data_IF_806475911453
#
_entry.id   IF_806475911453
#
_cell.length_a   1.000
_cell.length_b   1.000
_cell.length_c   1.000
_cell.angle_alpha   90.00
_cell.angle_beta   90.00
_cell.angle_gamma   90.00
#
_symmetry.space_group_name_H-M   'P 1'
#
loop_
_entity.id
_entity.type
_entity.pdbx_description
1 polymer ?
#
# COMPACT_ATOMS: atom_id res chain seq x y z
N UNK A 1 -3.47 -22.70 0.36
CA UNK A 1 -4.25 -21.37 0.18
C UNK A 1 -4.63 -22.07 -1.40
N UNK A 2 -5.60 -22.27 -2.01
CA UNK A 2 -6.28 -22.66 -3.29
C UNK A 2 -6.12 -21.10 -3.96
N UNK A 3 -5.52 -20.99 -5.31
CA UNK A 3 -5.16 -19.99 -5.82
C UNK A 3 -6.54 -19.59 -6.90
N UNK A 4 -7.68 -20.72 -7.26
CA UNK A 4 -8.38 -20.85 -8.35
C UNK A 4 -9.71 -19.94 -7.54
N UNK A 5 -9.68 -20.87 -6.55
CA UNK A 5 -11.06 -20.61 -4.92
C UNK A 5 -10.77 -18.85 -4.58
N UNK A 6 -9.40 -18.56 -4.39
CA UNK A 6 -9.22 -16.96 -4.29
C UNK A 6 -9.88 -16.10 -5.24
N UNK A 7 -9.17 -16.42 -6.42
CA UNK A 7 -9.33 -15.39 -7.84
C UNK A 7 -10.99 -15.49 -8.06
N UNK A 8 -11.83 -16.97 -7.89
CA UNK A 8 -12.87 -17.11 -8.36
C UNK A 8 -13.79 -15.82 -7.18
N UNK A 9 -13.76 -16.01 -6.21
CA UNK A 9 -14.58 -15.68 -5.03
C UNK A 9 -13.98 -14.05 -4.95
N UNK A 10 -12.29 -13.36 -5.14
CA UNK A 10 -12.56 -12.41 -5.01
C UNK A 10 -13.05 -11.55 -6.49
N UNK A 11 -13.31 -11.96 -7.74
CA UNK A 11 -13.67 -11.34 -8.89
C UNK A 11 -14.93 -10.85 -8.91
N UNK A 12 -15.69 -11.65 -7.93
CA UNK A 12 -17.28 -11.23 -7.85
C UNK A 12 -17.43 -10.09 -6.76
N UNK A 13 -17.09 -10.71 -5.22
CA UNK A 13 -16.94 -9.98 -4.51
C UNK A 13 -16.71 -8.57 -4.37
N UNK A 14 -15.32 -8.41 -5.19
CA UNK A 14 -14.74 -7.25 -5.27
C UNK A 14 -14.44 -6.51 -5.99
N UNK A 15 -13.99 -7.02 -7.40
CA UNK A 15 -13.66 -7.05 -8.82
C UNK A 15 -15.24 -6.65 -9.89
N UNK A 16 -16.61 -6.73 -9.56
CA UNK A 16 -17.20 -6.50 -10.13
C UNK A 16 -17.90 -7.58 -11.41
N UNK A 17 -17.08 -8.56 -11.38
CA UNK A 17 -17.48 -10.31 -12.08
C UNK A 17 -16.19 -10.33 -12.68
N UNK A 18 -14.94 -9.20 -13.20
CA UNK A 18 -14.17 -9.06 -13.81
C UNK A 18 -12.71 -9.24 -13.22
N UNK A 19 -11.54 -9.38 -13.72
CA UNK A 19 -10.18 -9.01 -13.26
C UNK A 19 -9.65 -8.70 -14.68
N UNK A 20 -8.52 -7.59 -14.37
CA UNK A 20 -7.53 -7.17 -15.30
C UNK A 20 -6.28 -8.50 -14.92
N UNK A 21 -5.74 -8.57 -15.92
CA UNK A 21 -4.46 -9.47 -16.02
C UNK A 21 -3.69 -8.71 -14.51
N UNK A 22 -3.44 -7.12 -14.71
CA UNK A 22 -2.40 -6.95 -14.12
C UNK A 22 -3.09 -6.98 -12.72
N UNK A 23 -4.34 -6.74 -12.05
CA UNK A 23 -5.03 -7.31 -11.12
C UNK A 23 -4.48 -8.64 -10.59
N UNK A 24 -4.71 -9.57 -11.21
CA UNK A 24 -4.14 -10.76 -10.96
C UNK A 24 -2.49 -11.26 -10.46
N UNK A 25 -1.68 -10.20 -11.20
CA UNK A 25 -0.18 -10.19 -11.41
C UNK A 25 -0.22 -9.39 -9.77
N UNK A 26 -0.78 -8.55 -9.70
CA UNK A 26 -0.18 -7.84 -8.47
C UNK A 26 -0.59 -8.48 -7.01
N UNK A 27 -1.87 -9.23 -7.11
CA UNK A 27 -2.67 -9.98 -5.92
C UNK A 27 -1.94 -11.22 -5.96
N UNK A 28 -1.51 -11.73 -6.84
CA UNK A 28 -0.48 -13.26 -6.96
C UNK A 28 0.55 -12.59 -6.23
N UNK A 29 1.25 -12.15 -6.67
CA UNK A 29 2.74 -11.08 -5.86
C UNK A 29 2.29 -10.92 -4.31
N UNK A 30 1.56 -10.75 -4.29
CA UNK A 30 1.07 -10.52 -2.58
C UNK A 30 1.02 -11.69 -1.57
N UNK A 31 0.18 -12.29 -2.24
CA UNK A 31 0.21 -13.65 -2.11
C UNK A 31 1.37 -14.87 -1.87
N UNK A 32 1.89 -14.49 -2.75
CA UNK A 32 3.85 -15.42 -3.23
C UNK A 32 4.17 -14.41 -1.78
N UNK A 33 4.78 -13.05 -1.91
CA UNK A 33 5.35 -13.12 -0.75
C UNK A 33 4.56 -13.22 0.66
N UNK A 34 3.26 -12.95 0.86
CA UNK A 34 2.73 -14.25 2.12
C UNK A 34 3.09 -15.60 2.35
N UNK A 35 2.96 -16.19 1.31
CA UNK A 35 3.75 -17.60 1.27
C UNK A 35 5.25 -17.78 1.51
N UNK A 36 5.71 -17.06 1.25
CA UNK A 36 7.32 -16.73 1.62
C UNK A 36 8.11 -15.98 3.03
N UNK A 37 7.10 -15.25 3.53
CA UNK A 37 6.71 -14.78 4.98
C UNK A 37 7.00 -15.79 6.07
N UNK A 38 6.70 -15.42 7.27
CA UNK A 38 6.26 -16.05 8.32
C UNK A 38 5.16 -15.80 8.93
N UNK A 39 4.36 -14.52 8.65
CA UNK A 39 2.94 -14.34 9.14
C UNK A 39 2.12 -15.03 8.70
N UNK A 40 1.37 -15.33 9.84
CA UNK A 40 0.25 -16.61 9.68
C UNK A 40 -1.55 -16.25 10.04
N UNK A 41 -1.59 -14.63 10.46
CA UNK A 41 -2.58 -14.39 10.90
C UNK A 41 -3.50 -13.58 9.21
N UNK A 42 -4.22 -14.57 8.89
CA UNK A 42 -4.97 -14.34 7.55
C UNK A 42 -5.87 -12.98 7.19
N UNK A 43 -6.00 -12.22 9.12
CA UNK A 43 -6.25 -11.11 8.63
C UNK A 43 -5.80 -9.49 8.57
N UNK A 44 -3.75 -10.19 8.86
CA UNK A 44 -2.77 -9.67 8.55
C UNK A 44 -2.49 -9.08 6.42
N UNK A 45 -2.98 -10.21 6.10
CA UNK A 45 -2.88 -10.29 4.77
C UNK A 45 -4.02 -9.74 4.07
N UNK A 46 -5.35 -10.04 4.34
CA UNK A 46 -6.58 -9.45 4.09
C UNK A 46 -6.63 -7.69 4.04
N UNK A 47 -5.88 -7.37 5.27
CA UNK A 47 -5.54 -5.77 5.31
C UNK A 47 -4.69 -4.97 4.31
N UNK A 48 -3.58 -5.98 4.33
CA UNK A 48 -2.55 -5.51 3.25
C UNK A 48 -3.06 -5.45 2.04
N UNK A 49 -4.08 -6.61 1.59
CA UNK A 49 -4.60 -6.58 0.24
C UNK A 49 -5.55 -5.23 0.11
N UNK A 50 -6.74 -5.35 1.03
CA UNK A 50 -7.95 -4.12 0.91
C UNK A 50 -6.79 -2.91 1.26
N UNK A 51 -5.36 -2.48 1.71
CA UNK A 51 -5.06 -0.66 1.99
C UNK A 51 -4.70 -0.93 0.09
N UNK A 52 -3.69 -1.74 -0.41
CA UNK A 52 -3.70 -1.79 -1.75
C UNK A 52 -4.56 -1.82 -2.57
N UNK A 53 -5.70 -2.19 -2.49
CA UNK A 53 -6.85 -2.24 -3.13
C UNK A 53 -7.44 -0.70 -3.17
N UNK A 54 -7.40 -0.37 -1.95
CA UNK A 54 -7.91 1.18 -1.59
C UNK A 54 -6.49 2.27 -2.29
N UNK A 55 -5.48 2.06 -1.86
CA UNK A 55 -4.32 3.23 -2.18
C UNK A 55 -4.21 3.32 -4.14
N UNK A 56 -4.62 2.48 -4.25
CA UNK A 56 -4.10 1.92 -5.78
C UNK A 56 -5.05 2.14 -6.47
N UNK A 57 -6.75 2.35 -6.23
CA UNK A 57 -7.41 2.86 -6.95
C UNK A 57 -8.00 1.34 -7.74
N UNK A 58 -7.88 0.40 -6.90
CA UNK A 58 -8.08 -1.21 -7.42
C UNK A 58 -7.48 -1.87 -8.71
N UNK A 59 -6.01 -0.97 -9.15
CA UNK A 59 -5.28 -1.61 -9.88
C UNK A 59 -4.67 -2.84 -9.56
N UNK A 60 -4.28 -2.75 -7.94
CA UNK A 60 -3.19 -3.57 -7.45
C UNK A 60 -2.16 -3.85 -7.59
N UNK A 61 -1.32 -2.52 -8.48
CA UNK A 61 -0.44 -2.07 -8.96
C UNK A 61 0.22 -1.23 -8.13
N UNK A 62 1.78 -0.81 -7.90
CA UNK A 62 2.56 -0.04 -7.57
C UNK A 62 2.40 1.04 -8.42
N UNK A 63 1.68 2.33 -7.38
CA UNK A 63 1.23 3.23 -8.33
C UNK A 63 2.21 4.45 -7.80
N UNK A 64 2.13 5.85 -8.55
CA UNK A 64 3.22 6.90 -8.30
C UNK A 64 1.91 7.93 -7.72
N UNK A 65 1.97 8.95 -6.75
CA UNK A 65 1.14 9.68 -6.31
C UNK A 65 0.26 10.41 -8.03
N UNK A 66 -0.60 10.68 -7.48
CA UNK A 66 -1.55 11.18 -8.74
C UNK A 66 -1.87 9.96 -9.48
N UNK A 67 -1.27 9.08 -9.80
CA UNK A 67 -0.94 7.93 -10.76
C UNK A 67 -0.99 8.27 -12.05
N UNK A 68 -0.09 9.00 -11.76
CA UNK A 68 0.76 9.34 -13.14
C UNK A 68 1.75 8.48 -13.41
N UNK A 69 1.86 8.45 -15.04
CA UNK A 69 3.40 7.57 -15.46
C UNK A 69 4.45 8.13 -15.39
N UNK A 70 4.89 9.06 -15.21
CA UNK A 70 5.98 9.39 -14.70
C UNK A 70 6.20 10.45 -13.20
N UNK A 71 7.49 10.69 -13.02
CA UNK A 71 7.65 11.56 -11.90
C UNK A 71 7.25 12.92 -12.17
N UNK A 72 7.92 13.55 -13.40
CA UNK A 72 7.62 15.10 -14.07
C UNK A 72 6.47 15.28 -14.32
N UNK A 73 5.34 14.27 -14.20
CA UNK A 73 3.71 14.41 -14.91
C UNK A 73 3.34 14.57 -13.42
N UNK A 74 3.33 13.55 -11.91
CA UNK A 74 3.01 14.14 -10.86
C UNK A 74 3.41 14.86 -10.39
N UNK A 75 4.51 15.50 -10.41
CA UNK A 75 4.99 16.95 -9.75
C UNK A 75 4.30 17.85 -10.33
N UNK A 76 3.83 17.98 -11.20
CA UNK A 76 3.23 19.13 -12.44
C UNK A 76 1.84 19.12 -12.08
N UNK A 77 1.44 18.14 -11.64
CA UNK A 77 -0.03 17.57 -11.10
C UNK A 77 0.18 18.24 -9.40
N UNK A 78 0.82 17.70 -8.92
CA UNK A 78 1.28 18.39 -7.73
C UNK A 78 1.12 20.21 -7.46
N UNK A 79 2.41 20.61 -8.49
CA UNK A 79 2.06 21.85 -8.15
C UNK A 79 1.52 22.89 -8.89
N UNK A 80 0.51 22.37 -9.65
CA UNK A 80 -0.28 22.82 -9.85
C UNK A 80 -1.40 22.95 -8.84
N UNK A 81 -1.86 22.06 -7.69
CA UNK A 81 -2.70 21.87 -6.92
C UNK A 81 -2.08 22.33 -5.67
N UNK A 82 -0.98 22.89 -5.89
CA UNK A 82 -0.18 23.68 -4.83
C UNK A 82 0.09 25.19 -5.08
N UNK A 83 -0.24 25.21 -5.76
CA UNK A 83 -0.51 26.77 -6.55
C UNK A 83 -1.75 27.39 -6.04
N UNK A 84 -3.06 26.41 -6.28
CA UNK A 84 -4.35 26.37 -5.97
C UNK A 84 -4.46 26.85 -4.46
N UNK A 85 -3.90 26.18 -3.33
CA UNK A 85 -4.20 26.30 -2.29
C UNK A 85 -5.09 24.74 -1.89
N UNK A 86 -4.99 23.90 -2.42
CA UNK A 86 -5.48 22.56 -2.42
C UNK A 86 -5.11 22.25 -1.49
N UNK A 87 -3.34 21.86 -1.10
CA UNK A 87 -2.86 21.51 -0.17
C UNK A 87 -2.52 21.95 1.47
N UNK A 88 -3.29 21.95 1.66
CA UNK A 88 -3.38 23.50 2.81
C UNK A 88 -2.75 22.81 3.63
N UNK A 89 -2.67 21.34 4.66
CA UNK A 89 -1.71 20.91 5.09
C UNK A 89 -0.22 21.10 4.66
N UNK A 90 0.31 20.74 3.77
CA UNK A 90 1.74 20.97 3.17
C UNK A 90 2.29 21.91 3.42
N UNK A 91 3.05 22.00 3.85
CA UNK A 91 3.97 23.39 4.52
C UNK A 91 5.29 23.34 3.48
N UNK A 92 5.62 21.98 2.88
CA UNK A 92 7.05 21.56 2.21
C UNK A 92 6.80 21.27 1.43
N UNK A 93 6.53 20.97 0.29
CA UNK A 93 6.36 20.48 -1.25
C UNK A 93 7.74 19.36 -1.45
N UNK A 94 7.71 17.99 -0.54
CA UNK A 94 8.50 16.84 -0.56
C UNK A 94 8.16 16.60 -1.71
N UNK A 95 7.47 16.51 -2.74
CA UNK A 95 7.37 16.01 -4.18
C UNK A 95 8.25 16.79 -5.39
N UNK A 96 8.97 17.77 -4.67
CA UNK A 96 9.84 18.72 -5.88
C UNK A 96 11.01 18.12 -5.96
N UNK A 97 11.72 17.82 -6.96
CA UNK A 97 13.27 17.69 -7.58
C UNK A 97 14.30 18.68 -6.37
N UNK A 98 14.43 18.11 -5.58
CA UNK A 98 15.85 18.26 -4.24
C UNK A 98 17.02 18.56 -5.32
N UNK A 99 18.09 19.52 -4.75
CA UNK A 99 19.40 19.78 -5.66
C UNK A 99 20.51 18.98 -5.79
N UNK A 100 19.46 17.43 -4.94
CA UNK A 100 20.19 15.85 -4.95
C UNK A 100 20.08 15.66 -5.97
N UNK A 101 18.95 15.90 -7.18
CA UNK A 101 18.07 15.35 -8.48
C UNK A 101 16.95 14.94 -8.16
N UNK A 102 16.45 14.44 -6.30
CA UNK A 102 15.27 13.39 -5.89
C UNK A 102 14.40 13.79 -5.62
N UNK A 103 13.13 13.36 -5.90
CA UNK A 103 12.07 13.58 -5.17
C UNK A 103 11.28 12.45 -4.32
N UNK A 104 10.69 12.50 -3.32
CA UNK A 104 10.04 12.39 -2.25
C UNK A 104 8.73 12.01 -2.43
N UNK A 105 7.97 12.06 -3.56
CA UNK A 105 6.34 11.82 -4.02
C UNK A 105 6.24 10.67 -3.38
N UNK A 106 4.74 10.00 -3.19
CA UNK A 106 4.30 8.92 -2.76
C UNK A 106 4.29 7.65 -4.24
N UNK A 107 5.21 6.64 -3.80
CA UNK A 107 5.40 5.53 -4.37
C UNK A 107 4.49 4.34 -4.06
N UNK A 108 5.08 3.14 -4.59
CA UNK A 108 4.01 1.90 -4.14
C UNK A 108 2.90 1.89 -3.74
N UNK A 109 2.91 0.98 -3.39
CA UNK A 109 0.96 0.34 -2.83
C UNK A 109 0.90 0.74 -1.52
N UNK A 110 1.83 1.36 -0.79
CA UNK A 110 1.19 2.13 0.31
C UNK A 110 1.57 4.03 0.17
N UNK A 111 1.63 4.21 -0.83
CA UNK A 111 2.09 5.71 -0.80
C UNK A 111 2.82 6.49 0.00
N UNK A 112 4.31 5.36 -0.23
CA UNK A 112 5.46 5.78 0.39
C UNK A 112 6.10 7.56 -0.05
N UNK A 113 5.64 8.36 1.49
CA UNK A 113 6.33 10.11 0.81
C UNK A 113 7.30 10.16 2.21
N UNK A 114 8.12 11.50 1.50
CA UNK A 114 8.98 12.12 2.42
C UNK A 114 9.76 11.17 2.73
N UNK A 115 10.91 12.47 2.66
CA UNK A 115 12.82 11.60 2.37
C UNK A 115 12.59 10.20 3.52
N UNK A 116 12.35 11.00 5.11
CA UNK A 116 12.35 10.29 5.75
C UNK A 116 12.02 8.97 6.45
N UNK A 117 10.74 8.63 5.48
CA UNK A 117 10.11 7.14 5.50
C UNK A 117 10.89 6.58 3.97
N UNK A 118 11.27 7.31 3.32
CA UNK A 118 12.16 6.05 2.24
C UNK A 118 13.36 6.18 3.11
N UNK A 119 14.08 6.96 3.37
CA UNK A 119 15.41 6.29 4.73
C UNK A 119 15.03 5.31 5.55
N UNK A 120 14.33 5.42 6.11
CA UNK A 120 13.50 4.39 7.31
C UNK A 120 13.35 2.83 6.86
N UNK A 121 12.47 2.91 5.95
CA UNK A 121 11.53 2.11 5.19
C UNK A 121 12.94 1.19 4.22
N UNK A 122 13.67 2.19 3.33
CA UNK A 122 14.59 1.48 3.11
C UNK A 122 15.95 0.88 3.95
N UNK A 123 16.43 1.29 4.84
CA UNK A 123 16.93 0.55 5.77
C UNK A 123 16.27 -0.10 6.15
N UNK A 124 14.91 -0.74 6.72
CA UNK A 124 14.65 -1.50 7.06
C UNK A 124 14.16 -3.23 6.01
N UNK A 125 13.96 -2.59 4.92
CA UNK A 125 13.76 -4.21 3.82
C UNK A 125 15.45 -4.16 3.23
N UNK A 126 16.83 -2.99 3.04
CA UNK A 126 18.14 -3.58 3.01
C UNK A 126 18.17 -3.01 1.62
N UNK A 127 17.60 -1.90 1.48
CA UNK A 127 17.38 -1.14 0.06
C UNK A 127 17.69 0.15 0.45
N UNK A 128 18.79 0.82 -0.59
CA UNK A 128 18.82 2.01 -0.65
C UNK A 128 17.89 3.18 -1.24
N UNK A 129 16.78 3.34 -0.88
CA UNK A 129 15.48 3.64 -1.42
C UNK A 129 15.75 5.40 -1.28
N UNK A 130 16.77 5.83 -0.77
CA UNK A 130 17.35 7.53 -0.45
C UNK A 130 18.45 7.80 -1.57
N UNK A 131 19.25 6.74 -2.12
CA UNK A 131 20.16 6.91 -3.43
C UNK A 131 19.58 7.13 -4.30
N UNK A 132 18.32 5.92 -4.63
CA UNK A 132 17.45 5.91 -5.84
C UNK A 132 15.90 5.59 -5.53
N UNK A 133 14.97 6.50 -5.37
CA UNK A 133 13.69 6.69 -4.94
C UNK A 133 12.69 5.80 -5.79
N UNK A 134 12.84 6.01 -7.11
CA UNK A 134 12.25 5.23 -7.95
C UNK A 134 11.85 3.97 -8.02
N UNK A 135 13.09 3.06 -7.20
CA UNK A 135 13.18 1.55 -6.89
C UNK A 135 11.77 1.19 -6.02
N UNK A 136 11.05 1.92 -5.07
CA UNK A 136 9.96 1.94 -4.48
C UNK A 136 8.96 2.26 -5.53
N UNK A 137 8.61 2.19 -6.79
CA UNK A 137 8.09 1.37 -8.12
C UNK A 137 8.01 0.03 -8.00
N UNK A 138 8.78 -0.27 -7.99
CA UNK A 138 9.34 -1.96 -8.19
C UNK A 138 8.64 -2.66 -7.42
N UNK A 139 7.91 -3.81 -8.30
CA UNK A 139 6.54 -4.62 -7.32
C UNK A 139 7.54 -4.98 -5.98
N UNK A 140 8.36 -5.81 -6.45
CA UNK A 140 9.32 -6.37 -5.42
C UNK A 140 9.55 -5.66 -4.17
N UNK A 141 9.61 -4.66 -4.20
CA UNK A 141 10.73 -3.72 -3.27
C UNK A 141 9.28 -2.99 -2.88
N UNK A 142 8.34 -2.59 -3.50
CA UNK A 142 7.01 -2.31 -2.94
C UNK A 142 6.14 -2.68 -1.92
N UNK A 143 6.05 -4.24 -2.20
CA UNK A 143 5.84 -5.59 -1.43
C UNK A 143 6.56 -5.41 -0.23
N UNK A 144 7.96 -5.31 0.15
CA UNK A 144 8.64 -5.30 1.07
C UNK A 144 8.67 -4.13 1.55
N UNK A 145 8.22 -2.80 1.23
CA UNK A 145 7.69 -1.74 1.93
C UNK A 145 6.51 -1.77 2.59
N UNK A 146 5.24 -2.67 1.87
CA UNK A 146 3.88 -2.97 2.58
C UNK A 146 4.58 -3.70 4.27
N UNK A 147 4.82 -4.44 3.31
CA UNK A 147 4.84 -5.74 4.52
C UNK A 147 5.09 -5.51 5.60
N UNK A 148 6.47 -4.62 5.91
CA UNK A 148 7.85 -4.77 6.87
C UNK A 148 6.84 -3.63 7.43
N UNK A 149 6.37 -2.59 6.68
CA UNK A 149 6.16 -1.15 7.75
C UNK A 149 4.70 -1.35 8.16
N UNK A 150 4.02 -2.22 7.43
CA UNK A 150 2.83 -2.58 8.35
C UNK A 150 2.80 -3.34 9.47
N UNK A 151 4.04 -4.33 9.36
CA UNK A 151 3.89 -5.53 10.14
C UNK A 151 4.82 -4.85 11.49
N UNK A 152 5.61 -4.05 11.51
CA UNK A 152 6.73 -3.36 12.26
C UNK A 152 6.18 -1.99 12.54
N UNK A 153 5.34 -1.45 11.92
CA UNK A 153 4.54 -0.07 12.25
C UNK A 153 5.47 1.17 11.86
N UNK A 154 6.47 1.05 10.91
CA UNK A 154 7.03 1.74 10.34
C UNK A 154 6.46 3.34 9.81
N UNK A 155 5.32 3.06 9.32
CA UNK A 155 4.75 4.50 8.89
C UNK A 155 4.58 5.48 9.91
N UNK A 156 3.33 5.09 10.64
CA UNK A 156 3.07 6.05 11.72
C UNK A 156 3.01 5.52 13.58
N UNK A 157 4.28 4.18 13.59
CA UNK A 157 3.96 3.69 14.98
C UNK A 157 2.77 2.65 15.32
N UNK A 158 1.76 2.45 14.43
CA UNK A 158 0.97 1.71 14.76
C UNK A 158 1.01 0.70 13.51
N UNK A 159 1.09 -0.63 14.39
CA UNK A 159 1.09 -1.90 13.50
C UNK A 159 0.20 -3.17 13.39
N UNK A 160 0.21 -4.04 12.37
CA UNK A 160 -0.87 -5.22 12.43
C UNK A 160 -1.65 -5.80 13.74
N UNK A 161 -0.57 -6.11 14.65
CA UNK A 161 -0.55 -7.04 16.14
C UNK A 161 -1.05 -5.83 16.84
N UNK A 162 -1.17 -4.89 17.03
CA UNK A 162 -2.25 -3.71 17.67
C UNK A 162 -3.24 -3.70 17.11
N UNK A 163 -4.11 -4.02 16.39
CA UNK A 163 -5.46 -4.64 15.95
C UNK A 163 -5.93 -5.75 15.90
N UNK A 164 -4.98 -6.51 15.56
CA UNK A 164 -5.43 -8.55 15.15
C UNK A 164 -4.45 -8.88 16.02
N UNK A 165 -4.92 -9.66 17.07
CA UNK A 165 -4.05 -10.06 18.29
C UNK A 165 -5.23 -10.97 18.96
N UNK A 166 -5.21 -12.26 19.20
CA UNK A 166 -6.46 -13.55 19.61
C UNK A 166 -7.63 -13.58 18.83
N UNK A 167 -8.37 -12.95 19.43
CA UNK A 167 -9.77 -12.53 19.41
C UNK A 167 -10.56 -11.06 19.03
N UNK A 168 -9.06 -10.33 19.10
CA UNK A 168 -9.29 -8.74 18.28
C UNK A 168 -9.21 -8.81 17.22
N UNK A 169 -10.15 -8.20 16.52
CA UNK A 169 -10.20 -7.63 14.81
C UNK A 169 -11.07 -6.12 14.84
N UNK A 170 -10.12 -5.01 14.56
CA UNK A 170 -9.94 -3.80 15.06
C UNK A 170 -9.95 -3.82 13.52
N UNK A 171 -10.70 -3.80 12.66
CA UNK A 171 -10.43 -3.02 11.18
C UNK A 171 -10.59 -2.14 10.72
N UNK A 172 -11.51 -0.72 11.62
CA UNK A 172 -11.57 0.12 11.84
C UNK A 172 -10.02 1.07 12.32
N UNK A 173 -9.82 0.50 13.21
CA UNK A 173 -8.47 1.14 14.25
C UNK A 173 -7.65 0.77 13.56
N UNK A 174 -7.46 -0.16 12.50
CA UNK A 174 -6.40 -0.56 11.85
C UNK A 174 -5.82 0.67 10.65
N UNK A 175 -6.39 1.53 9.99
CA UNK A 175 -6.43 2.56 8.78
C UNK A 175 -5.40 3.39 9.89
N UNK A 176 -4.92 3.65 10.84
CA UNK A 176 -3.64 4.19 11.63
C UNK A 176 -2.36 3.79 11.01
N UNK A 177 -2.38 2.41 10.76
CA UNK A 177 -1.24 1.71 10.23
C UNK A 177 -0.69 2.42 9.15
N UNK A 178 -1.25 3.29 8.26
CA UNK A 178 -1.15 3.77 7.24
C UNK A 178 -1.08 5.43 7.26
N UNK A 179 -2.11 6.00 7.49
CA UNK A 179 -2.80 7.34 7.77
C UNK A 179 -3.66 7.72 8.56
N UNK A 180 -4.30 8.82 8.91
CA UNK A 180 -5.49 9.04 10.10
C UNK A 180 -6.65 8.17 9.98
N UNK A 181 -7.63 8.52 10.02
CA UNK A 181 -8.69 8.06 9.99
C UNK A 181 -9.40 7.89 8.90
N UNK A 182 -9.36 8.51 7.59
CA UNK A 182 -9.65 8.94 6.19
C UNK A 182 -10.26 7.53 5.75
N UNK A 183 -11.44 7.53 5.02
CA UNK A 183 -11.77 6.13 4.64
C UNK A 183 -11.62 4.91 5.44
N UNK A 184 -11.09 4.82 6.37
CA UNK A 184 -11.27 3.82 7.93
C UNK A 184 -12.78 2.61 7.36
N UNK A 185 -13.74 3.07 7.32
CA UNK A 185 -15.03 2.47 6.87
C UNK A 185 -14.23 1.68 5.66
N UNK A 186 -14.40 2.36 4.33
CA UNK A 186 -14.49 1.35 3.22
C UNK A 186 -13.35 0.67 3.43
N UNK A 187 -11.96 1.01 3.93
CA UNK A 187 -10.79 -0.32 3.65
C UNK A 187 -11.48 -1.15 5.18
N UNK A 188 -12.06 -1.24 5.83
CA UNK A 188 -12.45 -2.27 6.86
C UNK A 188 -13.23 -3.01 6.18
N UNK A 189 -14.17 -2.41 5.33
CA UNK A 189 -15.12 -3.36 4.61
C UNK A 189 -14.78 -4.17 3.85
N UNK A 190 -13.67 -3.59 2.89
CA UNK A 190 -12.29 -4.12 1.91
C UNK A 190 -12.02 -5.33 2.76
N UNK A 191 -11.69 -4.79 3.81
CA UNK A 191 -10.61 -6.35 4.51
C UNK A 191 -11.32 -7.41 4.90
N UNK A 192 -13.03 -7.12 5.67
CA UNK A 192 -13.49 -8.26 5.77
C UNK A 192 -13.80 -8.78 4.62
N UNK A 193 -14.01 -8.19 3.57
CA UNK A 193 -14.32 -8.97 2.02
C UNK A 193 -13.32 -10.05 1.41
N UNK A 194 -11.96 -9.44 1.93
CA UNK A 194 -10.68 -10.32 1.46
C UNK A 194 -10.48 -11.15 2.41
N UNK A 195 -11.01 -11.17 3.55
CA UNK A 195 -10.92 -12.05 5.03
C UNK A 195 -11.43 -13.03 4.50
N UNK A 196 -12.72 -13.37 4.29
CA UNK A 196 -14.01 -14.30 3.61
C UNK A 196 -13.37 -14.70 2.61
N UNK A 197 -12.73 -14.03 1.83
CA UNK A 197 -12.40 -14.94 0.36
C UNK A 197 -10.83 -15.86 0.56
N UNK A 198 -10.07 -15.25 1.60
CA UNK A 198 -8.61 -15.86 2.12
C UNK A 198 -9.06 -16.98 3.06
N UNK A 199 -10.19 -17.30 3.91
CA UNK A 199 -10.78 -18.28 4.63
C UNK A 199 -11.44 -19.41 3.63
N UNK A 200 -12.01 -18.94 2.73
CA UNK A 200 -12.62 -19.99 1.67
C UNK A 200 -11.74 -20.47 0.91
N UNK A 201 -10.42 -20.18 0.59
CA UNK A 201 -9.23 -20.46 0.04
C UNK A 201 -8.49 -20.95 0.55
N UNK A 202 -8.34 -20.95 1.95
CA UNK A 202 -7.11 -21.60 2.71
C UNK A 202 -6.42 -22.92 2.50
#
# INVERSE_FOLDING_TARGET
MDRAKFFAAVRSSLFGGALTQNQVNGMSSMLDAWQAGNMTDLRWLAYMLATAFHETAQTMQPVRETRAATDEQAIAILDRSFAKGSLRWVKTPYWRIGADGKSWLGRGYVQLTHKSNYSKLGNAIGVDLVANPTLAMRDDIALKVMFTGMSEGLFTGAKLAHFFVGAKADWLGARLIINGKERAADVADYAKAFQAVLLGAA
#
